data_IF_165279837340
#
_entry.id   IF_165279837340
#
_cell.length_a   1.000
_cell.length_b   1.000
_cell.length_c   1.000
_cell.angle_alpha   90.00
_cell.angle_beta   90.00
_cell.angle_gamma   90.00
#
_symmetry.space_group_name_H-M   'P 1'
#
loop_
_entity.id
_entity.type
_entity.pdbx_description
1 polymer ?
#
# COMPACT_ATOMS: atom_id res chain seq x y z
N UNK A 1 -5.89 5.39 9.27
CA UNK A 1 -4.67 4.69 10.18
C UNK A 1 -4.64 3.29 10.65
N UNK A 2 -3.74 2.73 11.04
CA UNK A 2 -3.95 1.38 11.32
C UNK A 2 -5.46 1.43 13.08
N UNK A 3 -5.11 2.74 13.48
CA UNK A 3 -6.22 2.56 14.23
C UNK A 3 -7.69 2.45 13.65
N UNK A 4 -7.65 3.01 12.59
CA UNK A 4 -8.82 3.22 12.35
C UNK A 4 -9.34 1.94 11.61
N UNK A 5 -8.04 1.13 10.74
CA UNK A 5 -8.57 -0.26 10.40
C UNK A 5 -9.09 -1.52 11.79
N UNK A 6 -8.60 -1.03 12.81
CA UNK A 6 -9.33 -1.60 13.94
C UNK A 6 -10.26 -1.38 14.38
N UNK A 7 -10.56 -0.09 14.33
CA UNK A 7 -12.48 0.33 14.59
C UNK A 7 -13.30 -0.39 13.44
N UNK A 8 -12.83 -0.91 11.82
CA UNK A 8 -13.51 -1.75 11.18
C UNK A 8 -13.41 -2.67 11.13
N UNK A 9 -12.72 -3.69 11.97
CA UNK A 9 -12.09 -4.78 12.22
C UNK A 9 -14.11 -5.11 13.43
N UNK A 10 -14.71 -6.60 12.36
CA UNK A 10 -15.94 -7.15 13.11
C UNK A 10 -15.83 -8.23 12.59
N UNK A 11 -16.11 -9.12 13.60
CA UNK A 11 -15.96 -10.56 13.24
C UNK A 11 -17.12 -11.20 11.92
N UNK A 12 -17.56 -10.41 12.04
CA UNK A 12 -18.96 -10.45 10.36
C UNK A 12 -18.54 -10.04 9.38
N UNK A 13 -17.49 -8.77 9.46
CA UNK A 13 -16.63 -8.18 8.50
C UNK A 13 -16.36 -8.36 6.77
N UNK A 14 -16.99 -8.60 6.15
CA UNK A 14 -16.42 -9.94 4.79
C UNK A 14 -15.92 -8.47 3.71
N UNK A 15 -15.65 -7.43 4.31
CA UNK A 15 -15.58 -6.67 3.16
C UNK A 15 -13.95 -6.34 3.06
N UNK A 16 -13.23 -6.77 1.71
CA UNK A 16 -11.78 -6.53 0.89
C UNK A 16 -11.50 -5.45 1.27
N UNK A 17 -10.56 -4.79 1.91
CA UNK A 17 -9.98 -3.48 1.96
C UNK A 17 -8.54 -3.80 1.36
N UNK A 18 -8.31 -2.55 0.86
CA UNK A 18 -6.92 -1.87 -0.48
C UNK A 18 -6.72 -1.08 0.11
N UNK A 19 -5.20 -0.98 0.28
CA UNK A 19 -4.04 0.41 0.80
C UNK A 19 -3.98 0.33 -1.18
N UNK A 20 -4.13 2.01 -2.01
CA UNK A 20 -4.24 1.80 -3.07
C UNK A 20 -3.16 3.18 -3.24
N UNK A 21 -1.51 2.81 -3.66
CA UNK A 21 -0.56 4.51 -3.64
C UNK A 21 -0.73 4.49 -5.52
N UNK A 22 -0.50 5.83 -5.37
CA UNK A 22 -0.40 6.47 -6.96
C UNK A 22 0.12 7.75 -6.92
N UNK A 23 0.85 8.34 -8.15
CA UNK A 23 1.19 9.64 -8.29
C UNK A 23 0.10 10.14 -9.51
N UNK A 24 0.20 11.58 -9.76
CA UNK A 24 -0.63 12.17 -10.66
C UNK A 24 -0.13 11.77 -11.97
N UNK A 25 1.10 11.47 -12.11
CA UNK A 25 1.60 11.05 -13.68
C UNK A 25 1.58 9.75 -14.14
N UNK A 26 1.67 8.66 -13.36
CA UNK A 26 0.89 7.06 -13.71
C UNK A 26 -0.40 7.28 -13.46
N UNK A 27 -0.96 6.19 -14.14
CA UNK A 27 -2.15 6.31 -14.05
C UNK A 27 -2.89 6.33 -12.34
N UNK A 28 -3.77 6.99 -11.86
CA UNK A 28 -3.81 7.69 -10.05
C UNK A 28 -3.55 6.36 -9.57
N UNK A 29 -3.25 4.76 -9.79
CA UNK A 29 -3.48 3.69 -9.17
C UNK A 29 -1.77 3.22 -9.60
N UNK A 30 -0.88 3.27 -9.25
CA UNK A 30 0.16 2.41 -9.15
C UNK A 30 0.98 1.02 -8.74
N UNK A 31 0.42 0.99 -7.10
CA UNK A 31 0.53 -0.13 -6.37
C UNK A 31 -0.80 -0.22 -5.75
N UNK A 32 -1.18 -1.59 -5.12
CA UNK A 32 -1.65 -2.17 -4.36
C UNK A 32 -1.73 -3.34 -2.93
N UNK A 33 -2.07 -3.04 -2.17
CA UNK A 33 -2.04 -3.70 -0.61
C UNK A 33 -3.44 -4.12 -0.47
N UNK A 34 -3.81 -5.81 -0.53
CA UNK A 34 -4.80 -6.13 0.24
C UNK A 34 -4.57 -6.13 1.80
N UNK A 35 -5.12 -5.38 2.86
CA UNK A 35 -5.78 -5.27 4.01
C UNK A 35 -6.59 -6.79 4.17
N UNK A 36 -5.54 -7.81 4.91
CA UNK A 36 -6.41 -9.03 5.78
C UNK A 36 -6.26 -8.34 7.12
N UNK A 37 -8.10 -7.86 7.48
CA UNK A 37 -8.33 -7.04 8.61
C UNK A 37 -8.02 -8.28 10.18
N UNK A 38 -8.00 -9.43 9.71
CA UNK A 38 -7.87 -10.36 10.68
C UNK A 38 -6.47 -11.26 10.88
N UNK A 39 -5.40 -10.55 10.29
CA UNK A 39 -4.19 -10.29 10.17
C UNK A 39 -3.76 -9.76 11.43
N UNK A 40 -2.63 -10.76 12.35
CA UNK A 40 -2.65 -10.07 13.86
C UNK A 40 -1.53 -9.02 13.65
N UNK A 41 -0.68 -8.88 12.37
CA UNK A 41 0.02 -7.89 12.02
C UNK A 41 -0.69 -6.27 11.65
N UNK A 42 -1.69 -6.36 12.08
CA UNK A 42 -2.87 -5.29 12.16
C UNK A 42 -3.42 -4.66 13.65
N UNK A 43 -3.39 -5.49 14.40
CA UNK A 43 -3.39 -5.66 15.75
C UNK A 43 -2.88 -4.34 16.33
N UNK A 44 -1.73 -4.88 16.06
CA UNK A 44 -0.69 -3.64 16.78
C UNK A 44 -0.60 -2.21 16.01
N UNK A 45 -0.20 -0.94 16.09
CA UNK A 45 0.30 0.11 15.39
C UNK A 45 1.93 -0.49 14.78
N UNK A 46 1.78 -0.71 13.38
CA UNK A 46 2.83 -0.93 13.19
C UNK A 46 3.75 0.28 12.98
N UNK A 47 4.50 0.32 13.69
CA UNK A 47 5.58 1.50 13.56
C UNK A 47 5.95 2.28 11.86
N UNK A 48 5.99 1.35 10.62
CA UNK A 48 5.64 2.36 9.48
C UNK A 48 4.51 2.55 9.02
N UNK A 49 3.33 2.05 9.07
CA UNK A 49 2.03 2.42 9.34
C UNK A 49 1.71 1.34 8.16
N UNK A 50 0.76 1.30 7.14
CA UNK A 50 -0.18 0.31 6.58
C UNK A 50 0.70 0.45 5.02
N UNK A 51 1.13 -0.82 4.17
CA UNK A 51 2.26 -0.94 3.19
C UNK A 51 1.57 -0.25 1.99
N UNK A 52 2.02 -0.26 1.01
CA UNK A 52 1.68 0.16 -0.12
C UNK A 52 1.29 -0.40 -1.28
N UNK A 53 1.78 -1.80 -1.10
CA UNK A 53 1.33 -3.14 -1.50
C UNK A 53 2.35 -3.27 -2.98
N UNK A 54 1.69 -3.91 -3.96
CA UNK A 54 2.96 -4.60 -5.05
C UNK A 54 2.41 -3.58 -5.81
N UNK A 55 3.30 -3.35 -7.27
CA UNK A 55 2.88 -2.84 -8.23
C UNK A 55 1.97 -3.37 -9.26
N UNK A 56 1.35 -2.52 -9.77
CA UNK A 56 -0.04 -3.04 -10.43
C UNK A 56 0.77 -3.18 -11.74
N UNK A 57 -0.29 -4.16 -12.62
CA UNK A 57 -0.32 -4.31 -13.99
C UNK A 57 0.20 -3.36 -15.14
N UNK A 58 1.22 -3.26 -15.33
CA UNK A 58 1.94 -2.37 -16.58
C UNK A 58 2.27 -1.48 -16.02
N UNK A 59 2.79 -1.41 -14.16
CA UNK A 59 3.68 -0.17 -13.70
C UNK A 59 4.49 -0.73 -13.09
N UNK A 60 5.67 -0.06 -12.40
CA UNK A 60 6.64 -0.66 -12.23
C UNK A 60 7.66 0.47 -11.08
N UNK A 61 7.47 0.31 -10.04
CA UNK A 61 8.01 1.12 -9.15
C UNK A 61 9.81 0.52 -8.57
N UNK A 62 10.72 1.75 -8.50
CA UNK A 62 11.75 1.27 -8.22
C UNK A 62 12.14 2.86 -6.82
N UNK A 63 13.65 2.15 -5.80
CA UNK A 63 13.87 2.72 -4.42
C UNK A 63 15.33 2.76 -5.21
N UNK A 64 15.34 4.30 -5.69
CA UNK A 64 16.26 5.08 -5.87
C UNK A 64 17.15 5.96 -4.87
N UNK A 65 18.51 5.92 -4.60
CA UNK A 65 19.13 6.53 -3.72
C UNK A 65 19.87 6.21 -3.01
N UNK A 66 20.37 6.51 -1.71
CA UNK A 66 21.37 6.64 -0.47
C UNK A 66 20.65 6.70 0.85
N UNK A 67 21.38 6.58 1.55
CA UNK A 67 20.84 6.60 3.54
C UNK A 67 20.82 8.12 3.54
N UNK A 68 20.86 8.84 3.10
CA UNK A 68 20.52 10.40 3.43
C UNK A 68 19.36 10.94 2.12
N UNK A 69 19.14 10.25 0.83
CA UNK A 69 18.01 10.35 0.19
C UNK A 69 17.60 9.70 -0.62
N UNK A 70 16.47 9.19 -0.35
CA UNK A 70 15.83 8.21 -0.98
C UNK A 70 14.49 8.79 -2.28
N UNK A 71 14.24 7.85 -3.32
CA UNK A 71 13.40 9.03 -3.77
C UNK A 71 12.61 7.51 -4.65
N UNK A 72 11.42 7.73 -4.47
CA UNK A 72 10.02 6.33 -5.35
C UNK A 72 9.92 6.77 -6.97
N UNK A 73 10.72 6.32 -7.62
CA UNK A 73 10.37 6.25 -9.11
C UNK A 73 9.77 5.18 -9.54
N UNK A 74 7.92 6.18 -9.97
CA UNK A 74 6.99 5.19 -10.13
C UNK A 74 6.68 5.29 -11.79
N UNK A 75 6.65 4.56 -12.71
CA UNK A 75 6.17 4.60 -14.42
C UNK A 75 5.24 3.27 -15.19
N UNK A 76 4.63 3.61 -15.52
CA UNK A 76 4.01 2.40 -16.52
C UNK A 76 5.15 2.43 -17.90
N UNK A 77 4.99 0.85 -17.87
CA UNK A 77 5.81 0.00 -18.60
C UNK A 77 4.80 -0.02 -19.61
N UNK A 78 4.91 0.15 -20.77
CA UNK A 78 4.78 -0.24 -22.39
C UNK A 78 5.20 -1.26 -22.48
N UNK A 79 4.23 -2.25 -23.08
CA UNK A 79 4.59 -4.01 -23.91
C UNK A 79 4.88 -3.50 -24.83
#
# INVERSE_FOLDING_TARGET
SVKTLREWKSSENKTRLFNIYGITEVSSWASCHEIDIHDSAYDKPHPLGVPIGEPLLGTQIELRGNEQKRVFIVREVKH
#
